data_IF_047089446953
#
_entry.id   IF_047089446953
#
_cell.length_a   1.000
_cell.length_b   1.000
_cell.length_c   1.000
_cell.angle_alpha   90.00
_cell.angle_beta   90.00
_cell.angle_gamma   90.00
#
_symmetry.space_group_name_H-M   'P 1'
#
loop_
_entity.id
_entity.type
_entity.pdbx_description
1 polymer ?
#
# COMPACT_ATOMS: atom_id res chain seq x y z
N UNK A 1 12.12 -7.41 -21.87
CA UNK A 1 10.68 -6.86 -21.10
C UNK A 1 11.20 -6.27 -20.11
N UNK A 2 10.47 -5.32 -19.87
CA UNK A 2 10.74 -4.22 -18.54
C UNK A 2 10.84 -5.22 -17.40
N UNK A 3 11.24 -5.01 -16.75
CA UNK A 3 11.36 -5.43 -15.46
C UNK A 3 10.30 -5.76 -14.13
N UNK A 4 9.83 -6.45 -13.45
CA UNK A 4 8.84 -6.25 -12.35
C UNK A 4 9.85 -5.39 -11.21
N UNK A 5 8.66 -4.31 -10.54
CA UNK A 5 8.75 -3.14 -10.10
C UNK A 5 8.31 -3.09 -8.52
N UNK A 6 8.78 -2.94 -7.56
CA UNK A 6 8.77 -2.81 -5.98
C UNK A 6 8.38 -1.33 -6.03
N UNK A 7 6.96 -1.58 -4.67
CA UNK A 7 6.23 -0.17 -4.56
C UNK A 7 6.73 -0.74 -3.06
N UNK A 8 7.40 0.84 -2.13
CA UNK A 8 7.43 0.00 -0.83
C UNK A 8 6.60 0.68 0.11
N UNK A 9 6.64 0.25 1.17
CA UNK A 9 4.54 0.16 1.59
C UNK A 9 5.53 0.31 3.60
N UNK A 10 6.76 -0.18 3.92
CA UNK A 10 7.03 0.28 4.91
C UNK A 10 6.59 1.20 6.17
N UNK A 11 6.84 2.38 5.39
CA UNK A 11 6.86 3.80 5.98
C UNK A 11 5.07 3.86 6.46
N UNK A 12 4.27 3.42 5.31
CA UNK A 12 3.10 3.35 5.43
C UNK A 12 1.89 2.07 6.03
N UNK A 13 2.30 1.22 5.22
CA UNK A 13 0.92 0.41 5.48
C UNK A 13 1.77 -0.67 6.36
N UNK A 14 3.20 -1.04 6.33
CA UNK A 14 3.62 -2.29 7.46
C UNK A 14 3.67 -1.36 8.60
N UNK A 15 3.80 0.34 8.97
CA UNK A 15 3.79 0.87 10.21
C UNK A 15 2.35 1.14 10.71
N UNK A 16 1.55 1.03 9.41
CA UNK A 16 0.09 1.32 10.17
C UNK A 16 -0.77 -0.03 10.31
N UNK A 17 0.00 -1.15 9.89
CA UNK A 17 -0.56 -2.73 10.43
C UNK A 17 -0.31 -3.27 11.16
N UNK A 18 1.33 -2.84 11.44
CA UNK A 18 1.86 -3.72 12.57
C UNK A 18 2.31 -2.68 13.93
N UNK A 19 2.22 -1.47 13.67
CA UNK A 19 2.13 -0.48 14.57
C UNK A 19 1.40 0.22 14.87
N UNK A 20 0.31 0.44 14.15
CA UNK A 20 -0.70 0.85 14.30
C UNK A 20 -0.29 2.57 13.77
N UNK A 21 0.80 2.74 12.78
CA UNK A 21 0.77 3.96 12.31
C UNK A 21 1.70 4.86 13.08
N UNK A 22 1.98 4.30 14.26
CA UNK A 22 3.08 4.96 15.88
C UNK A 22 4.23 4.89 15.78
N UNK A 23 4.79 3.97 15.23
CA UNK A 23 6.30 3.17 14.73
C UNK A 23 7.04 4.40 14.32
N UNK A 24 7.05 4.95 13.45
CA UNK A 24 7.70 5.61 12.79
C UNK A 24 7.38 6.81 12.84
N UNK A 25 8.33 8.53 13.57
CA UNK A 25 8.74 10.08 13.57
C UNK A 25 8.99 10.38 11.86
N UNK A 26 9.23 11.21 11.90
CA UNK A 26 10.19 12.13 10.77
C UNK A 26 11.42 12.20 10.80
N UNK A 27 11.72 11.94 12.00
CA UNK A 27 13.60 11.63 12.30
C UNK A 27 13.77 10.41 11.78
N UNK A 28 13.30 9.65 12.04
CA UNK A 28 13.49 7.89 11.56
C UNK A 28 13.32 7.72 10.19
N UNK A 29 12.08 8.55 10.03
CA UNK A 29 11.80 8.44 8.41
C UNK A 29 12.77 8.93 7.14
N UNK A 30 13.61 10.17 7.93
CA UNK A 30 14.61 11.04 7.35
C UNK A 30 15.88 9.56 7.45
N UNK A 31 16.18 9.26 8.73
CA UNK A 31 17.36 8.07 8.68
C UNK A 31 17.29 7.41 7.96
N UNK A 32 16.10 6.48 7.45
CA UNK A 32 16.05 5.50 6.45
C UNK A 32 16.43 5.74 4.78
N UNK A 33 15.68 7.31 4.52
CA UNK A 33 15.66 8.10 3.21
C UNK A 33 16.57 7.60 2.17
N UNK A 34 17.98 7.68 2.62
CA UNK A 34 19.28 7.85 1.86
C UNK A 34 19.34 6.68 1.58
N UNK A 35 19.06 5.27 1.79
CA UNK A 35 19.46 3.87 1.56
C UNK A 35 18.23 3.63 0.75
N UNK A 36 17.01 4.15 1.01
CA UNK A 36 15.66 3.84 0.06
C UNK A 36 15.37 4.21 -1.30
N UNK A 37 16.11 5.23 -1.29
CA UNK A 37 16.86 5.86 -2.70
C UNK A 37 17.94 5.58 -3.63
N UNK A 38 18.45 4.29 -3.14
CA UNK A 38 19.67 3.84 -3.92
C UNK A 38 18.70 2.30 -4.01
N UNK A 39 17.96 2.63 -3.56
CA UNK A 39 17.04 0.96 -4.05
C UNK A 39 16.96 0.91 -5.14
N UNK A 40 16.23 1.69 -5.70
CA UNK A 40 15.45 1.61 -6.99
C UNK A 40 14.15 1.16 -7.11
N UNK A 41 13.36 1.64 -5.83
CA UNK A 41 11.53 1.35 -5.68
C UNK A 41 11.04 2.29 -6.84
N UNK A 42 10.24 1.74 -7.56
CA UNK A 42 9.04 2.53 -8.13
C UNK A 42 8.46 3.54 -7.38
N UNK A 43 7.88 3.58 -6.02
CA UNK A 43 7.59 4.30 -5.53
C UNK A 43 7.97 4.06 -4.31
N UNK A 44 7.78 4.96 -3.23
CA UNK A 44 7.62 4.95 -1.66
C UNK A 44 6.02 5.17 -1.28
N UNK A 45 5.33 3.82 -0.70
CA UNK A 45 4.02 4.16 -0.23
C UNK A 45 4.31 4.77 1.39
N UNK A 46 4.46 6.51 1.17
CA UNK A 46 4.75 7.08 1.95
C UNK A 46 3.82 7.62 3.23
N UNK A 47 2.74 8.06 2.91
CA UNK A 47 1.72 9.19 3.37
C UNK A 47 0.23 8.63 3.11
N UNK A 48 -0.56 8.69 4.32
CA UNK A 48 -2.47 8.65 4.14
C UNK A 48 -2.84 9.50 5.16
N UNK A 49 -4.01 10.26 4.65
CA UNK A 49 -4.61 10.81 5.88
C UNK A 49 -4.71 10.53 7.49
N UNK A 50 -4.97 9.60 7.41
CA UNK A 50 -4.42 9.01 9.03
C UNK A 50 -3.08 8.86 9.63
N UNK A 51 -1.67 8.95 9.00
CA UNK A 51 -1.03 9.18 9.26
C UNK A 51 -0.35 10.57 9.46
N UNK A 52 -1.32 11.37 8.32
CA UNK A 52 -1.38 13.07 9.02
C UNK A 52 -1.66 13.37 10.33
N UNK A 53 -3.20 12.60 10.69
CA UNK A 53 -3.90 12.62 11.73
C UNK A 53 -2.57 12.33 13.00
N UNK A 54 -2.20 11.15 13.13
CA UNK A 54 -1.08 10.53 14.02
C UNK A 54 0.18 11.21 14.15
N UNK A 55 0.71 12.14 13.24
CA UNK A 55 1.48 13.20 13.13
C UNK A 55 0.61 14.21 13.88
N UNK A 56 0.03 15.01 13.99
CA UNK A 56 -0.42 15.76 14.49
C UNK A 56 -0.92 15.20 15.69
N UNK A 57 -1.58 14.31 15.85
CA UNK A 57 -2.60 14.25 17.02
C UNK A 57 -1.20 13.28 18.35
N UNK A 58 -0.86 12.73 17.91
CA UNK A 58 0.41 11.43 19.11
C UNK A 58 1.75 12.36 18.41
N UNK A 59 2.44 12.22 17.49
CA UNK A 59 3.61 12.72 17.30
C UNK A 59 4.34 14.30 17.55
N UNK A 60 2.67 15.32 17.34
CA UNK A 60 3.23 16.80 17.35
C UNK A 60 3.67 17.20 16.29
N UNK A 61 3.71 16.53 15.36
CA UNK A 61 4.69 17.01 14.17
C UNK A 61 3.95 17.51 13.06
N UNK A 62 4.46 18.19 12.62
CA UNK A 62 4.17 18.83 10.94
C UNK A 62 3.41 17.66 10.05
N UNK A 63 2.99 17.11 9.65
CA UNK A 63 2.72 16.44 8.42
C UNK A 63 3.26 17.02 7.03
N UNK A 64 3.09 18.15 6.83
CA UNK A 64 3.32 18.86 5.77
C UNK A 64 4.91 18.92 5.71
N UNK A 65 5.69 19.56 6.48
CA UNK A 65 6.54 19.68 6.81
C UNK A 65 7.62 18.38 6.63
N UNK A 66 7.11 17.19 7.07
CA UNK A 66 7.59 15.88 7.09
C UNK A 66 7.24 15.28 5.13
N UNK A 67 6.68 16.01 4.88
CA UNK A 67 6.41 15.48 2.99
C UNK A 67 7.48 16.02 2.47
N UNK A 68 7.78 17.49 2.73
CA UNK A 68 8.59 18.41 2.02
C UNK A 68 10.60 18.07 2.50
N UNK A 69 10.43 17.69 3.73
CA UNK A 69 11.39 16.84 4.40
C UNK A 69 11.87 15.75 3.36
N UNK A 70 10.97 14.42 3.56
CA UNK A 70 11.59 13.19 2.96
C UNK A 70 11.27 13.35 0.93
N UNK A 71 10.41 14.49 0.39
CA UNK A 71 10.75 14.73 -1.17
C UNK A 71 12.38 15.13 -1.18
N UNK A 72 12.54 15.93 -0.04
CA UNK A 72 14.11 16.73 -0.62
C UNK A 72 15.29 15.42 -0.09
N UNK A 73 14.67 14.44 0.68
CA UNK A 73 15.43 13.86 0.92
C UNK A 73 15.58 12.29 -0.14
N UNK A 74 14.45 12.33 -0.97
CA UNK A 74 14.60 11.11 -1.84
C UNK A 74 13.85 11.91 -3.50
N UNK A 75 14.65 12.80 -4.13
CA UNK A 75 14.27 13.41 -4.75
C UNK A 75 14.03 12.66 -6.63
N UNK A 76 14.61 11.55 -6.32
CA UNK A 76 14.32 10.12 -7.84
C UNK A 76 13.43 9.72 -7.92
N UNK A 77 12.92 8.99 -6.36
CA UNK A 77 12.40 7.85 -6.15
C UNK A 77 10.36 8.73 -5.23
N UNK A 78 9.50 8.91 -6.47
CA UNK A 78 8.31 9.20 -6.08
C UNK A 78 7.75 8.79 -5.09
N UNK A 79 7.37 9.73 -3.79
CA UNK A 79 6.74 9.56 -3.09
C UNK A 79 5.09 9.44 -3.18
N UNK A 80 4.43 8.67 -2.84
CA UNK A 80 2.95 8.27 -3.07
C UNK A 80 2.17 8.53 -1.66
N UNK A 81 1.36 9.37 -1.86
CA UNK A 81 -0.03 9.31 -1.05
C UNK A 81 -1.17 8.49 -1.28
N UNK A 82 -1.49 8.26 -0.17
CA UNK A 82 -2.89 7.06 -0.25
C UNK A 82 -4.17 7.82 0.20
N UNK A 83 -5.32 7.49 -0.86
CA UNK A 83 -6.28 8.68 -0.70
C UNK A 83 -7.79 7.43 -0.79
N UNK A 84 -8.49 7.45 0.01
CA UNK A 84 -9.82 6.74 0.38
C UNK A 84 -10.91 7.56 -0.56
N UNK A 85 -11.19 8.06 -1.96
CA UNK A 85 -11.43 9.08 -2.34
C UNK A 85 -11.60 10.56 -1.80
N UNK A 86 -13.07 11.02 -2.07
CA UNK A 86 -13.39 11.93 -1.58
C UNK A 86 -13.47 12.27 0.38
N UNK A 87 -12.59 11.58 1.01
CA UNK A 87 -12.17 11.37 2.46
C UNK A 87 -10.84 11.74 2.68
N UNK A 88 -10.26 13.01 3.66
CA UNK A 88 -9.54 13.45 3.66
C UNK A 88 -8.76 13.65 4.94
N UNK A 89 -9.56 13.82 6.49
CA UNK A 89 -9.08 13.74 7.64
C UNK A 89 -10.08 12.56 8.84
N UNK A 90 -11.28 12.40 7.89
CA UNK A 90 -11.92 11.61 8.46
C UNK A 90 -12.62 10.78 7.39
N UNK A 91 -13.88 9.73 8.21
CA UNK A 91 -14.20 9.17 7.38
C UNK A 91 -15.25 9.68 6.81
N UNK A 92 -15.81 11.19 7.21
CA UNK A 92 -16.74 11.50 6.55
C UNK A 92 -16.32 12.37 5.15
N UNK A 93 -17.34 12.79 4.16
CA UNK A 93 -17.24 13.00 2.42
C UNK A 93 -16.62 14.33 2.84
N UNK A 94 -15.51 14.65 2.48
CA UNK A 94 -15.17 16.26 2.06
C UNK A 94 -15.75 16.84 0.68
N UNK A 95 -15.67 18.07 0.88
CA UNK A 95 -16.19 19.31 -0.27
C UNK A 95 -15.06 18.56 -1.46
N UNK A 96 -15.50 19.11 -3.02
CA UNK A 96 -14.73 18.34 -4.17
C UNK A 96 -13.45 20.00 -4.20
N UNK A 97 -14.12 21.11 -3.48
CA UNK A 97 -12.80 22.13 -3.51
C UNK A 97 -12.01 21.89 -2.04
N UNK A 98 -12.50 21.49 -1.18
CA UNK A 98 -11.64 20.79 -0.27
C UNK A 98 -10.56 19.78 -0.60
N UNK A 99 -11.11 19.09 -1.36
CA UNK A 99 -10.12 18.27 -2.06
C UNK A 99 -9.13 18.48 -3.00
N UNK A 100 -9.70 19.46 -4.17
CA UNK A 100 -8.72 20.42 -4.74
C UNK A 100 -7.65 20.99 -3.62
N UNK A 101 -7.67 21.24 -3.01
CA UNK A 101 -6.71 22.36 -2.05
C UNK A 101 -5.69 21.20 -1.30
N UNK A 102 -6.63 20.13 -0.81
CA UNK A 102 -5.45 19.03 -0.25
C UNK A 102 -4.66 18.33 -1.30
N UNK A 103 -5.04 18.14 -2.34
CA UNK A 103 -4.70 17.51 -3.31
C UNK A 103 -3.24 18.79 -3.90
N UNK A 104 -3.53 19.96 -4.06
CA UNK A 104 -2.47 20.78 -4.56
C UNK A 104 -0.93 20.88 -3.35
N UNK A 105 -1.94 21.18 -2.09
CA UNK A 105 -0.98 21.34 -0.98
C UNK A 105 0.04 19.82 -0.71
N UNK A 106 -0.42 18.88 -1.54
CA UNK A 106 0.20 17.39 -1.68
C UNK A 106 0.98 17.70 -2.55
N UNK A 107 0.73 17.88 -4.00
CA UNK A 107 1.71 18.34 -4.44
C UNK A 107 3.12 19.30 -4.73
N UNK A 108 2.73 20.32 -4.35
CA UNK A 108 3.57 21.75 -3.55
C UNK A 108 4.17 21.11 -2.83
N UNK A 109 4.09 19.76 -1.60
CA UNK A 109 5.02 19.82 -0.87
C UNK A 109 5.76 18.87 -1.17
N UNK A 110 5.18 17.91 -2.68
CA UNK A 110 6.50 17.13 -3.33
C UNK A 110 5.80 15.60 -3.59
N UNK A 111 4.76 15.57 -3.21
CA UNK A 111 4.41 14.00 -3.84
C UNK A 111 3.73 13.93 -5.05
N UNK A 112 3.98 13.01 -5.50
CA UNK A 112 4.36 13.08 -7.38
C UNK A 112 3.38 11.72 -7.77
N UNK A 113 3.06 10.70 -6.55
CA UNK A 113 2.28 9.50 -6.85
C UNK A 113 1.33 9.70 -6.18
N UNK A 114 -0.37 9.43 -6.58
CA UNK A 114 -0.84 9.30 -5.63
C UNK A 114 -1.90 7.86 -6.26
N UNK A 115 -2.24 6.90 -4.65
CA UNK A 115 -2.81 5.76 -5.08
C UNK A 115 -4.37 6.19 -4.46
N UNK A 116 -5.55 5.76 -5.16
CA UNK A 116 -6.94 5.76 -5.18
C UNK A 116 -7.43 4.55 -4.37
N UNK A 117 -7.72 4.40 -3.36
CA UNK A 117 -8.61 3.61 -3.08
C UNK A 117 -9.82 3.54 -2.15
N UNK A 118 -10.91 3.67 -2.86
CA UNK A 118 -12.18 3.54 -2.27
C UNK A 118 -12.62 2.26 -2.01
N UNK A 119 -13.02 2.12 -0.65
CA UNK A 119 -13.41 0.63 -0.36
C UNK A 119 -14.86 0.04 -0.84
N UNK A 120 -15.63 0.91 -1.24
CA UNK A 120 -16.51 0.98 -2.18
C UNK A 120 -16.08 0.47 -3.39
N UNK A 121 -15.35 0.64 -3.86
CA UNK A 121 -15.09 0.92 -5.68
C UNK A 121 -15.75 1.28 -6.66
N UNK A 122 -16.11 1.98 -6.41
CA UNK A 122 -17.05 3.89 -6.29
C UNK A 122 -16.16 4.31 -7.93
N UNK A 123 -15.99 3.70 -9.24
CA UNK A 123 -15.22 3.86 -10.31
C UNK A 123 -15.19 5.48 -10.62
N UNK A 124 -16.37 5.94 -10.48
CA UNK A 124 -16.46 7.28 -10.63
C UNK A 124 -16.09 8.08 -9.44
N UNK A 125 -15.70 8.14 -8.28
CA UNK A 125 -15.44 8.42 -7.64
C UNK A 125 -13.96 8.85 -7.87
N UNK A 126 -13.53 7.83 -7.49
CA UNK A 126 -11.94 7.38 -8.34
C UNK A 126 -11.28 8.02 -9.53
N UNK A 127 -12.07 8.41 -10.54
CA UNK A 127 -12.17 8.91 -11.82
C UNK A 127 -11.67 11.09 -11.61
N UNK A 128 -13.06 11.12 -10.53
CA UNK A 128 -13.37 11.95 -10.86
C UNK A 128 -12.09 13.07 -9.71
N UNK A 129 -11.59 12.18 -8.56
CA UNK A 129 -10.30 12.42 -8.06
C UNK A 129 -8.85 12.33 -8.54
N UNK A 130 -8.98 11.35 -9.44
CA UNK A 130 -7.91 11.26 -10.49
C UNK A 130 -7.59 12.56 -11.15
N UNK A 131 -8.62 12.86 -12.15
CA UNK A 131 -8.99 13.94 -12.65
C UNK A 131 -8.33 15.49 -11.68
N UNK A 132 -8.44 15.48 -10.43
CA UNK A 132 -8.46 16.87 -9.79
C UNK A 132 -6.48 16.62 -9.33
N UNK A 133 -6.19 15.20 -9.47
CA UNK A 133 -4.64 14.93 -8.87
C UNK A 133 -4.35 15.36 -9.69
N UNK A 134 -4.71 15.52 -11.34
CA UNK A 134 -3.79 15.88 -12.49
C UNK A 134 -4.64 17.29 -12.76
N UNK A 135 -4.97 17.63 -12.93
CA UNK A 135 -5.36 19.43 -12.74
C UNK A 135 -4.80 20.04 -11.51
N UNK A 136 -4.27 19.69 -10.95
CA UNK A 136 -3.12 20.31 -9.84
C UNK A 136 -1.63 20.03 -9.64
N UNK A 137 -1.18 18.99 -10.81
CA UNK A 137 0.07 18.80 -11.28
C UNK A 137 0.24 17.36 -10.82
N UNK A 138 -0.36 16.85 -10.18
CA UNK A 138 -0.10 15.09 -9.75
C UNK A 138 0.40 14.47 -11.01
N UNK A 139 1.74 13.96 -10.79
CA UNK A 139 2.27 13.24 -11.73
C UNK A 139 1.62 11.93 -12.07
N UNK A 140 1.30 11.05 -11.27
CA UNK A 140 0.52 9.26 -11.56
C UNK A 140 -0.18 9.43 -10.76
N UNK A 141 -1.16 8.77 -11.32
CA UNK A 141 -2.40 7.90 -10.46
C UNK A 141 -2.59 6.87 -10.57
N UNK A 142 -2.60 6.25 -9.83
CA UNK A 142 -2.83 4.38 -9.35
C UNK A 142 -4.31 4.09 -9.16
N UNK A 143 -5.47 3.35 -9.54
CA UNK A 143 -6.52 3.63 -9.08
C UNK A 143 -6.91 2.45 -8.31
N UNK A 144 -7.37 2.11 -7.04
CA UNK A 144 -7.63 0.61 -6.56
C UNK A 144 -8.62 -0.28 -7.12
N UNK A 145 -8.63 -1.41 -7.36
CA UNK A 145 -9.72 -2.63 -6.92
C UNK A 145 -9.55 -3.21 -6.18
N UNK A 146 -10.26 -2.72 -4.82
CA UNK A 146 -10.43 -3.08 -3.85
C UNK A 146 -10.99 -4.51 -3.54
N UNK A 147 -10.30 -5.29 -3.24
CA UNK A 147 -10.82 -6.54 -2.96
C UNK A 147 -11.32 -6.95 -1.62
N UNK A 148 -12.67 -7.85 -1.81
CA UNK A 148 -13.30 -8.15 -0.56
C UNK A 148 -14.36 -9.36 -1.15
N UNK A 149 -14.67 -10.39 -0.82
CA UNK A 149 -15.11 -11.50 -0.59
C UNK A 149 -16.83 -11.09 -0.45
N UNK A 150 -17.90 -11.16 -1.42
CA UNK A 150 -19.59 -11.20 -1.25
C UNK A 150 -19.72 -12.21 -2.37
N UNK A 151 -21.22 -12.75 -2.53
CA UNK A 151 -21.74 -13.02 -3.68
C UNK A 151 -22.11 -12.09 -4.89
N UNK A 152 -21.66 -10.98 -4.89
CA UNK A 152 -21.70 -9.90 -6.02
C UNK A 152 -20.30 -9.11 -6.09
N UNK A 153 -19.26 -10.12 -5.56
CA UNK A 153 -18.27 -9.25 -5.89
C UNK A 153 -16.80 -10.29 -6.71
N UNK A 154 -17.54 -10.78 -7.87
CA UNK A 154 -17.04 -11.69 -9.01
C UNK A 154 -16.11 -11.30 -9.84
N UNK A 155 -16.11 -11.70 -10.96
CA UNK A 155 -14.74 -12.10 -11.81
C UNK A 155 -15.18 -10.33 -12.71
N UNK A 156 -16.65 -10.74 -13.05
CA UNK A 156 -17.47 -9.66 -14.07
C UNK A 156 -17.53 -8.28 -13.43
N UNK A 157 -17.73 -8.53 -11.46
CA UNK A 157 -17.69 -7.26 -10.82
C UNK A 157 -16.74 -6.14 -11.19
N UNK A 158 -15.42 -7.09 -10.66
CA UNK A 158 -14.13 -6.65 -10.95
C UNK A 158 -13.51 -5.72 -12.33
N UNK A 159 -13.90 -6.91 -13.35
CA UNK A 159 -13.98 -6.22 -14.66
C UNK A 159 -14.85 -5.19 -15.08
N UNK A 160 -15.79 -5.01 -14.78
CA UNK A 160 -16.82 -3.46 -15.32
C UNK A 160 -16.03 -2.52 -14.40
N UNK A 161 -15.70 -2.44 -13.04
CA UNK A 161 -14.57 -1.35 -12.25
C UNK A 161 -13.57 -1.18 -12.89
N UNK A 162 -12.68 -1.92 -13.58
CA UNK A 162 -11.52 -1.92 -13.86
C UNK A 162 -11.95 -1.29 -14.93
N UNK A 163 -12.50 -1.51 -16.16
CA UNK A 163 -13.01 -0.99 -17.80
C UNK A 163 -13.15 0.30 -16.99
N UNK A 164 -14.07 0.71 -16.49
CA UNK A 164 -14.29 2.32 -16.17
C UNK A 164 -12.86 2.97 -15.89
N UNK A 165 -12.63 2.58 -14.62
CA UNK A 165 -10.71 3.39 -14.38
C UNK A 165 -9.86 3.59 -15.34
N UNK A 166 -10.02 2.34 -16.33
CA UNK A 166 -9.11 2.15 -17.61
C UNK A 166 -9.11 3.25 -18.61
N UNK A 167 -10.82 3.70 -18.55
CA UNK A 167 -11.07 4.19 -19.69
C UNK A 167 -10.90 5.97 -19.53
N UNK A 168 -10.72 6.14 -18.45
CA UNK A 168 -10.31 7.40 -17.98
C UNK A 168 -8.55 7.84 -18.70
N UNK A 169 -8.17 8.93 -18.63
CA UNK A 169 -6.95 9.19 -19.03
C UNK A 169 -6.41 10.03 -18.04
N UNK A 170 -7.06 10.57 -16.50
CA UNK A 170 -6.35 10.49 -15.62
C UNK A 170 -6.06 9.39 -15.16
N UNK A 171 -6.06 8.17 -14.94
CA UNK A 171 -5.81 7.21 -14.34
C UNK A 171 -4.58 6.56 -15.03
N UNK A 172 -2.81 6.21 -14.77
CA UNK A 172 -2.00 6.08 -15.27
C UNK A 172 -1.70 4.39 -15.16
N UNK A 173 -2.33 4.04 -14.04
CA UNK A 173 -2.21 2.23 -14.02
C UNK A 173 -3.49 1.91 -12.65
N UNK A 174 -3.59 0.92 -12.58
CA UNK A 174 -4.28 0.34 -12.08
C UNK A 174 -3.78 -1.00 -11.07
N UNK A 175 -4.46 -0.65 -9.55
CA UNK A 175 -3.77 -2.00 -9.25
C UNK A 175 -5.02 -2.92 -8.08
N UNK A 176 -4.68 -3.88 -8.22
CA UNK A 176 -5.73 -4.79 -6.77
C UNK A 176 -4.95 -4.52 -5.69
N UNK A 177 -5.78 -4.19 -4.84
CA UNK A 177 -5.54 -3.88 -3.62
C UNK A 177 -6.28 -4.61 -2.50
N UNK A 178 -5.65 -5.89 -1.62
CA UNK A 178 -6.08 -6.88 -1.28
C UNK A 178 -6.03 -6.36 0.52
N UNK A 179 -6.49 -5.45 1.27
CA UNK A 179 -5.87 -5.12 2.22
C UNK A 179 -5.69 -5.87 3.16
N UNK A 180 -7.06 -6.61 2.96
CA UNK A 180 -7.39 -8.13 4.24
C UNK A 180 -6.52 -9.43 3.88
N UNK A 181 -5.65 -9.49 2.70
CA UNK A 181 -5.08 -10.49 2.37
C UNK A 181 -5.91 -11.76 2.24
N UNK A 182 -7.03 -11.42 1.46
CA UNK A 182 -8.03 -12.71 1.31
C UNK A 182 -7.70 -13.42 0.26
N UNK A 183 -7.37 -12.79 -1.06
CA UNK A 183 -6.74 -13.52 -2.49
C UNK A 183 -6.10 -13.99 -2.23
N UNK A 184 -6.48 -16.14 -2.70
CA UNK A 184 -5.59 -17.02 -2.77
C UNK A 184 -5.34 -17.08 -3.73
N UNK A 185 -4.71 -17.89 -3.94
CA UNK A 185 -3.58 -18.43 -5.40
C UNK A 185 -5.31 -18.86 -6.49
N UNK A 186 -5.68 -19.54 -5.39
CA UNK A 186 -6.81 -20.22 -6.84
C UNK A 186 -7.92 -19.05 -7.14
N UNK A 187 -8.44 -18.05 -6.50
CA UNK A 187 -8.94 -16.95 -6.74
C UNK A 187 -7.95 -15.75 -7.65
N UNK A 188 -6.95 -15.79 -7.85
CA UNK A 188 -5.86 -14.81 -8.65
C UNK A 188 -6.11 -15.37 -10.13
N UNK A 189 -5.94 -16.71 -9.92
CA UNK A 189 -5.86 -17.33 -11.19
C UNK A 189 -7.13 -16.87 -12.48
N UNK A 190 -7.76 -17.02 -11.75
CA UNK A 190 -9.43 -16.21 -12.72
C UNK A 190 -9.34 -14.67 -12.38
N UNK A 191 -8.92 -14.02 -11.31
CA UNK A 191 -9.11 -12.47 -11.39
C UNK A 191 -8.16 -11.72 -12.25
N UNK A 192 -6.87 -11.58 -11.88
CA UNK A 192 -5.74 -11.33 -12.46
C UNK A 192 -6.18 -11.39 -13.77
N UNK A 193 -5.91 -12.28 -14.10
CA UNK A 193 -6.06 -12.43 -16.14
C UNK A 193 -7.03 -11.48 -16.40
N UNK A 194 -8.30 -11.96 -16.08
CA UNK A 194 -9.57 -11.22 -16.51
C UNK A 194 -9.57 -9.69 -16.17
N UNK A 195 -8.72 -8.86 -15.07
CA UNK A 195 -8.45 -7.74 -14.77
C UNK A 195 -7.67 -7.59 -15.99
N UNK A 196 -6.64 -7.81 -16.31
CA UNK A 196 -5.66 -7.29 -17.15
C UNK A 196 -5.78 -7.26 -18.69
N UNK A 197 -7.23 -8.34 -18.93
CA UNK A 197 -7.30 -8.23 -20.23
C UNK A 197 -8.68 -7.59 -20.62
N UNK A 198 -9.20 -6.69 -19.51
CA UNK A 198 -10.13 -5.46 -19.40
C UNK A 198 -9.59 -4.35 -19.36
N UNK A 199 -8.25 -3.91 -19.29
CA UNK A 199 -7.19 -2.41 -18.67
C UNK A 199 -6.71 -1.89 -20.00
N UNK A 200 -6.51 -2.33 -20.84
CA UNK A 200 -5.85 -2.71 -22.14
C UNK A 200 -4.53 -2.36 -21.83
N UNK A 201 -3.46 -0.82 -21.88
CA UNK A 201 -2.21 -1.25 -21.58
C UNK A 201 -1.64 -0.51 -21.18
N UNK A 202 -2.53 -0.50 -19.83
CA UNK A 202 -2.26 0.38 -18.38
C UNK A 202 -1.70 -1.01 -17.34
N UNK A 203 -0.88 -0.35 -16.99
CA UNK A 203 -0.03 -1.05 -15.81
C UNK A 203 -1.15 -1.75 -15.05
N UNK A 204 -0.58 -2.92 -14.37
CA UNK A 204 -1.23 -3.37 -13.45
C UNK A 204 -0.21 -3.61 -12.08
N UNK A 205 -0.55 -3.95 -10.99
CA UNK A 205 0.17 -3.31 -10.21
C UNK A 205 -0.87 -4.59 -8.79
N UNK A 206 0.29 -4.69 -8.01
CA UNK A 206 -0.69 -6.38 -7.10
C UNK A 206 -0.38 -5.56 -5.65
N UNK A 207 -1.21 -5.34 -4.81
CA UNK A 207 -0.83 -5.48 -3.27
C UNK A 207 -1.66 -6.02 -2.43
N UNK A 208 -1.10 -7.06 -1.74
CA UNK A 208 -1.78 -8.04 -1.03
C UNK A 208 -1.40 -8.10 0.41
N UNK A 209 -2.04 -8.35 1.53
CA UNK A 209 -1.51 -8.70 2.61
C UNK A 209 -1.32 -10.22 3.08
N UNK A 210 -0.11 -10.10 3.93
CA UNK A 210 0.11 -11.81 4.67
C UNK A 210 -0.69 -12.16 5.36
N UNK A 211 -1.73 -11.84 5.79
CA UNK A 211 -2.55 -12.16 6.71
C UNK A 211 -2.87 -13.85 7.18
N UNK A 212 -3.42 -14.40 6.20
CA UNK A 212 -3.99 -16.04 6.02
C UNK A 212 -2.67 -16.73 5.50
N UNK A 213 -1.50 -16.21 5.48
CA UNK A 213 -0.67 -16.58 5.08
C UNK A 213 -0.04 -16.93 3.56
N UNK A 214 -1.18 -16.82 2.55
CA UNK A 214 -1.38 -16.78 1.10
C UNK A 214 -0.39 -15.80 0.47
N UNK A 215 -0.42 -14.37 0.63
CA UNK A 215 -0.09 -13.45 0.28
C UNK A 215 0.88 -13.37 -0.98
N UNK A 216 1.73 -13.85 -0.33
CA UNK A 216 3.44 -14.06 -1.12
C UNK A 216 3.22 -15.53 -2.41
N UNK A 217 2.69 -16.23 -2.06
CA UNK A 217 2.11 -17.23 -2.99
C UNK A 217 1.98 -16.67 -4.45
N UNK A 218 0.42 -15.63 -4.08
CA UNK A 218 -0.13 -14.90 -4.97
C UNK A 218 1.39 -14.01 -5.72
N UNK A 219 1.77 -13.33 -5.37
CA UNK A 219 3.17 -12.81 -5.94
C UNK A 219 3.92 -13.57 -6.96
N UNK A 220 4.01 -14.83 -6.48
CA UNK A 220 5.09 -15.29 -7.50
C UNK A 220 4.39 -15.93 -8.90
N UNK A 221 3.04 -16.28 -8.71
CA UNK A 221 2.41 -16.13 -9.75
C UNK A 221 2.05 -14.65 -11.10
N UNK A 222 2.31 -13.74 -9.83
CA UNK A 222 1.16 -12.52 -10.52
C UNK A 222 2.34 -12.06 -11.61
N UNK A 223 3.49 -12.06 -11.69
CA UNK A 223 3.93 -11.52 -13.42
C UNK A 223 3.51 -12.57 -14.49
N UNK A 224 3.72 -13.60 -14.06
CA UNK A 224 2.84 -14.06 -15.72
C UNK A 224 1.60 -13.77 -16.13
N UNK A 225 0.69 -13.53 -14.72
CA UNK A 225 -0.55 -13.09 -15.32
C UNK A 225 -0.25 -11.25 -16.31
N UNK A 226 0.63 -10.73 -16.07
CA UNK A 226 1.15 -9.55 -16.70
C UNK A 226 1.37 -8.14 -15.30
N UNK A 227 1.10 -8.85 -13.95
CA UNK A 227 1.24 -7.43 -13.14
C UNK A 227 2.97 -7.19 -13.42
N UNK A 228 3.04 -5.93 -13.58
CA UNK A 228 4.27 -5.17 -13.03
C UNK A 228 4.86 -4.64 -12.12
N UNK A 229 4.16 -4.29 -11.14
CA UNK A 229 4.34 -3.85 -9.94
C UNK A 229 4.00 -4.34 -9.20
N UNK A 230 4.79 -4.71 -7.47
CA UNK A 230 4.27 -5.68 -6.28
C UNK A 230 4.50 -4.41 -5.25
N UNK A 231 3.70 -4.19 -4.14
CA UNK A 231 3.71 -3.83 -3.10
C UNK A 231 4.08 -4.73 -1.82
N UNK A 232 5.33 -4.37 -1.41
CA UNK A 232 6.01 -5.03 -0.17
C UNK A 232 6.66 -3.64 0.38
N UNK A 233 6.57 -4.55 1.79
CA UNK A 233 7.16 -4.39 2.77
C UNK A 233 8.50 -4.52 3.31
N UNK A 234 9.85 -3.85 4.33
CA UNK A 234 10.82 -4.42 4.61
C UNK A 234 11.36 -4.37 5.87
N UNK A 235 12.09 -5.45 6.26
CA UNK A 235 12.22 -5.80 7.31
C UNK A 235 11.22 -6.75 8.55
N UNK A 236 10.90 -5.89 9.68
CA UNK A 236 9.74 -5.83 11.03
C UNK A 236 8.98 -5.36 10.34
N UNK A 237 8.55 -4.62 9.56
CA UNK A 237 7.34 -3.69 8.78
C UNK A 237 6.66 -4.63 7.86
N UNK A 238 7.50 -6.10 7.63
CA UNK A 238 6.69 -6.76 6.65
C UNK A 238 5.88 -8.31 7.26
N UNK A 239 5.34 -8.94 6.67
CA UNK A 239 4.65 -10.11 7.00
C UNK A 239 3.79 -10.07 7.80
N UNK A 240 2.87 -11.16 8.56
CA UNK A 240 1.88 -10.97 9.08
C UNK A 240 0.57 -10.55 8.73
N UNK A 241 0.22 -9.18 9.28
CA UNK A 241 -0.95 -8.74 9.09
C UNK A 241 -0.05 -7.57 7.90
N UNK A 242 0.62 -7.68 7.26
CA UNK A 242 1.18 -6.60 6.54
C UNK A 242 1.49 -7.10 5.31
N UNK A 243 2.76 -6.31 4.57
CA UNK A 243 2.52 -6.81 3.04
C UNK A 243 3.87 -7.93 2.94
N UNK A 244 4.06 -8.35 1.88
CA UNK A 244 4.86 -9.91 1.72
C UNK A 244 6.65 -9.00 2.04
N UNK A 245 7.25 -9.84 2.24
CA UNK A 245 8.54 -9.07 2.66
C UNK A 245 9.64 -9.06 0.97
N UNK A 246 9.81 -7.97 0.97
CA UNK A 246 10.62 -7.29 -0.16
C UNK A 246 11.52 -8.10 -0.51
N UNK A 247 12.70 -8.40 0.61
CA UNK A 247 13.81 -8.66 -0.03
C UNK A 247 13.27 -10.42 -0.31
N UNK A 248 12.37 -11.25 0.48
CA UNK A 248 12.16 -12.85 0.20
C UNK A 248 11.48 -12.55 -0.90
N UNK A 249 10.37 -11.64 -1.39
CA UNK A 249 9.76 -11.84 -2.83
C UNK A 249 10.89 -11.48 -4.04
N UNK A 250 11.60 -10.68 -3.37
CA UNK A 250 12.71 -10.48 -4.78
C UNK A 250 13.79 -11.56 -4.78
N UNK A 251 14.24 -12.09 -3.87
CA UNK A 251 14.75 -13.27 -4.09
C UNK A 251 14.25 -14.40 -4.90
N UNK A 252 12.94 -14.82 -4.69
CA UNK A 252 11.98 -15.95 -4.83
C UNK A 252 11.69 -15.77 -6.16
N UNK A 253 11.30 -14.46 -6.84
CA UNK A 253 10.70 -14.20 -7.88
C UNK A 253 11.96 -14.37 -9.02
N UNK A 254 13.42 -14.00 -8.74
CA UNK A 254 14.76 -14.14 -9.34
C UNK A 254 14.90 -15.68 -9.59
N UNK A 255 14.60 -17.32 -8.45
CA UNK A 255 14.37 -17.96 -9.13
C UNK A 255 13.57 -18.57 -9.88
N UNK A 256 12.75 -17.77 -9.90
CA UNK A 256 11.36 -18.35 -10.92
C UNK A 256 11.73 -17.95 -11.86
N UNK A 257 13.13 -17.07 -12.52
CA UNK A 257 13.38 -16.22 -13.24
C UNK A 257 12.79 -14.76 -14.03
N UNK A 258 12.53 -14.20 -13.13
CA UNK A 258 11.75 -12.95 -12.69
C UNK A 258 12.69 -11.76 -13.02
N UNK A 259 12.89 -11.18 -13.60
CA UNK A 259 14.02 -9.61 -12.85
C UNK A 259 13.23 -8.63 -12.00
N UNK A 260 13.71 -8.20 -10.81
CA UNK A 260 13.38 -7.32 -9.80
C UNK A 260 14.82 -6.15 -10.51
N UNK A 261 14.11 -4.94 -11.03
CA UNK A 261 15.21 -4.03 -10.82
C UNK A 261 15.74 -3.09 -9.54
N UNK A 262 16.38 -3.88 -8.72
CA UNK A 262 16.54 -3.02 -7.41
C UNK A 262 17.28 -3.79 -6.66
N UNK A 263 18.34 -2.40 -6.25
CA UNK A 263 19.92 -2.80 -5.65
C UNK A 263 19.60 -3.78 -4.57
N UNK A 264 19.81 -5.21 -4.61
CA UNK A 264 19.77 -5.91 -2.99
C UNK A 264 20.85 -5.53 -2.02
N UNK A 265 21.68 -4.94 -2.11
CA UNK A 265 22.81 -4.56 -1.03
C UNK A 265 21.35 -3.49 -0.03
N UNK A 266 21.25 -2.33 -0.88
CA UNK A 266 20.69 -1.13 -0.43
C UNK A 266 19.02 -1.84 -0.14
N UNK A 267 18.80 -2.76 -0.41
CA UNK A 267 17.69 -3.54 -0.03
C UNK A 267 17.72 -4.05 1.26
N UNK A 268 18.74 -4.89 1.18
CA UNK A 268 19.34 -5.62 3.13
C UNK A 268 19.59 -4.45 3.99
N UNK A 269 20.11 -3.23 3.23
CA UNK A 269 20.12 -2.39 4.26
C UNK A 269 19.00 -1.57 4.91
N UNK A 270 17.56 -1.53 4.34
CA UNK A 270 16.79 -0.96 4.62
C UNK A 270 16.10 -2.35 5.48
N UNK A 271 16.25 -3.48 4.90
CA UNK A 271 15.63 -4.68 5.98
C UNK A 271 15.59 -4.98 7.36
N UNK A 272 16.89 -4.23 7.19
CA UNK A 272 17.95 -3.97 8.42
C UNK A 272 17.56 -3.09 9.50
N UNK A 273 17.43 -2.14 8.78
CA UNK A 273 17.17 -0.67 9.33
C UNK A 273 15.72 -0.62 10.26
N UNK A 274 14.07 -1.33 9.42
CA UNK A 274 13.44 -1.93 10.07
C UNK A 274 13.13 -3.02 11.17
N UNK A 275 14.37 -3.64 11.10
CA UNK A 275 14.66 -4.73 12.00
C UNK A 275 15.04 -4.26 13.23
N UNK A 276 16.04 -3.15 13.42
CA UNK A 276 16.66 -2.87 14.35
C UNK A 276 16.05 -1.94 15.09
N UNK A 277 14.93 -0.87 14.32
CA UNK A 277 13.89 0.05 14.23
C UNK A 277 13.10 -0.76 15.60
N UNK A 278 12.87 -2.03 15.01
CA UNK A 278 11.55 -2.77 15.79
C UNK A 278 11.89 -3.39 17.54
N UNK A 279 13.66 -4.10 16.93
CA UNK A 279 14.00 -4.29 18.31
C UNK A 279 14.48 -3.15 19.71
N UNK A 280 14.91 -1.87 19.11
CA UNK A 280 15.23 -0.53 19.53
C UNK A 280 13.93 -0.21 20.19
N UNK A 281 13.03 -0.29 19.85
CA UNK A 281 11.40 0.37 20.21
C UNK A 281 10.93 -0.54 20.75
N UNK A 282 11.00 -1.93 20.65
CA UNK A 282 10.53 -2.73 21.45
C UNK A 282 9.19 -2.89 20.36
N UNK A 283 8.91 -2.70 19.18
CA UNK A 283 7.88 -2.68 17.97
C UNK A 283 7.39 -4.09 17.93
N UNK A 284 6.78 -4.66 17.94
CA UNK A 284 6.13 -6.25 17.25
C UNK A 284 6.81 -6.21 15.53
N UNK A 285 7.48 -7.31 15.62
CA UNK A 285 8.23 -7.88 14.21
C UNK A 285 6.60 -8.56 13.40
N UNK A 286 6.72 -8.40 12.50
CA UNK A 286 5.75 -9.35 11.31
C UNK A 286 6.32 -10.56 10.98
N UNK A 287 5.87 -11.64 11.12
CA UNK A 287 6.01 -13.16 11.43
C UNK A 287 5.11 -13.93 9.78
N UNK A 288 5.61 -15.31 9.39
CA UNK A 288 4.74 -15.79 8.21
C UNK A 288 3.50 -16.23 9.27
N UNK A 289 2.46 -16.55 8.56
CA UNK A 289 0.97 -16.63 9.14
C UNK A 289 0.93 -18.06 8.78
N UNK A 290 -0.01 -18.80 9.77
CA UNK A 290 -0.67 -20.00 9.07
C UNK A 290 -1.80 -19.37 8.50
N UNK A 291 -2.43 -20.71 7.63
CA UNK A 291 -3.69 -19.94 6.75
C UNK A 291 -4.81 -19.89 7.99
N UNK A 292 -5.25 -19.30 7.98
CA UNK A 292 -6.64 -19.12 9.19
C UNK A 292 -7.76 -18.61 8.57
N UNK A 293 -8.65 -19.88 8.23
CA UNK A 293 -9.87 -19.55 7.25
C UNK A 293 -10.96 -18.70 8.43
N UNK A 294 -10.44 -18.03 9.74
CA UNK A 294 -11.42 -17.26 10.31
C UNK A 294 -11.37 -15.74 10.01
N UNK A 295 -10.42 -15.35 9.23
CA UNK A 295 -10.01 -13.78 8.08
C UNK A 295 -11.53 -13.97 7.08
N UNK A 296 -11.82 -14.38 6.57
CA UNK A 296 -12.70 -15.28 5.64
C UNK A 296 -13.94 -14.73 5.89
N UNK A 297 -14.51 -15.02 7.33
CA UNK A 297 -15.77 -14.57 7.72
C UNK A 297 -15.91 -12.32 8.58
N UNK A 298 -14.66 -12.04 8.76
CA UNK A 298 -14.98 -10.72 9.19
C UNK A 298 -13.88 -9.96 8.15
N UNK A 299 -13.35 -10.36 7.33
CA UNK A 299 -12.81 -9.83 6.27
C UNK A 299 -11.56 -8.20 6.95
N UNK A 300 -11.47 -7.81 7.67
CA UNK A 300 -10.75 -6.76 8.67
C UNK A 300 -9.33 -6.81 7.74
N UNK A 301 -9.33 -5.57 6.99
CA UNK A 301 -7.77 -4.90 6.38
C UNK A 301 -7.08 -5.19 7.69
N UNK A 302 -5.76 -5.38 7.41
CA UNK A 302 -4.19 -5.54 8.65
C UNK A 302 -4.22 -4.13 9.36
N UNK A 303 -4.21 -3.25 8.33
CA UNK A 303 -4.15 -1.93 9.31
C UNK A 303 -5.34 -1.65 10.50
N UNK A 304 -6.65 -2.33 10.06
CA UNK A 304 -7.59 -2.00 11.11
C UNK A 304 -7.45 -3.21 11.64
N UNK A 305 -6.75 -4.05 11.61
CA UNK A 305 -6.61 -5.21 12.99
C UNK A 305 -5.42 -4.61 14.00
N UNK A 306 -4.03 -4.25 13.37
CA UNK A 306 -3.43 -3.33 14.09
C UNK A 306 -3.77 -2.16 14.91
N UNK A 307 -4.80 -1.78 14.74
CA UNK A 307 -5.55 -0.46 15.59
C UNK A 307 -5.80 -1.26 16.38
N UNK A 308 -7.12 -2.09 16.48
CA UNK A 308 -8.10 -2.89 17.04
C UNK A 308 -6.68 -3.47 17.92
N UNK A 309 -5.95 -4.19 18.21
CA UNK A 309 -5.17 -4.59 18.94
C UNK A 309 -4.14 -4.03 20.14
N UNK A 310 -4.39 -2.67 19.31
CA UNK A 310 -3.58 -1.74 20.30
C UNK A 310 -4.67 -1.14 21.55
N UNK A 311 -5.64 -0.87 20.94
CA UNK A 311 -6.66 -0.22 21.79
C UNK A 311 -7.09 -1.39 22.43
N UNK A 312 -7.28 -2.82 22.27
CA UNK A 312 -7.49 -3.85 23.32
C UNK A 312 -6.79 -3.73 24.27
N UNK A 313 -5.06 -3.52 23.88
CA UNK A 313 -4.14 -3.96 25.17
C UNK A 313 -4.14 -2.66 25.96
N UNK A 314 -4.32 -1.13 25.58
CA UNK A 314 -4.58 -0.08 26.47
C UNK A 314 -5.60 -0.05 27.01
N UNK A 315 -7.21 -0.47 26.54
CA UNK A 315 -8.00 -1.27 27.36
C UNK A 315 -7.97 -2.00 28.76
N UNK A 316 -6.51 -2.62 28.47
CA UNK A 316 -7.10 -4.52 29.31
C UNK A 316 -7.37 -5.63 29.00
N UNK A 317 -7.95 -5.32 27.66
CA UNK A 317 -8.49 -6.79 27.23
C UNK A 317 -8.12 -7.20 26.11
N UNK A 318 -6.61 -7.49 25.74
CA UNK A 318 -6.03 -8.01 25.17
C UNK A 318 -6.73 -9.75 25.40
N UNK A 319 -7.02 -10.04 25.80
CA UNK A 319 -7.61 -11.67 26.05
C UNK A 319 -8.61 -11.58 24.75
N UNK A 320 -9.52 -10.63 24.91
CA UNK A 320 -10.17 -10.80 23.37
C UNK A 320 -9.71 -10.61 22.13
N UNK A 321 -9.58 -11.63 21.49
CA UNK A 321 -9.55 -12.15 20.07
C UNK A 321 -10.51 -11.39 18.94
N UNK A 322 -9.66 -10.79 18.27
CA UNK A 322 -10.89 -10.86 17.07
C UNK A 322 -10.39 -11.89 16.21
N UNK A 323 -11.92 -12.39 16.41
CA UNK A 323 -12.00 -14.27 16.06
C UNK A 323 -12.84 -14.01 14.78
#
# INVERSE_FOLDING_TARGET
MAGLQIVETSLRDGNQSLWAALGIDTARTLTVAPVMERVGFKAIDFTTSTHMGVAVRYKKEDPWERIRLMAKAMPRTPLQFLSTGFRFISWETASPEFMKLAFATLVTSGMRRFALADPMNNADSNVACARMIKEVGGEYVVAALVFTLSPIHDDDHYVACARKLAASADVDALYIKDPGGLLTPLRARTLIPAIRAAIGDKPLELHSHCTIGLGELVYMDAPGWGVRALHCASGAASDGISNPPSERVVANLRELGHHADVDLNALAEVNRYFTRLAEAEGLPAGRPQAFDAAYFHHQLPGGMVGTMRRHLTESRLSHMRVR
#
